data_IF_679358444563
#
_entry.id   IF_679358444563
#
_cell.length_a   1.000
_cell.length_b   1.000
_cell.length_c   1.000
_cell.angle_alpha   90.00
_cell.angle_beta   90.00
_cell.angle_gamma   90.00
#
_symmetry.space_group_name_H-M   'P 1'
#
loop_
_entity.id
_entity.type
_entity.pdbx_description
1 polymer ?
#
# COMPACT_ATOMS: atom_id res chain seq x y z
N UNK A 1 24.12 -30.92 72.94
CA UNK A 1 24.72 -31.71 72.01
C UNK A 1 22.76 -32.20 71.77
N UNK A 2 22.87 -32.31 70.45
CA UNK A 2 21.60 -33.09 69.77
C UNK A 2 20.35 -32.16 69.85
N UNK A 3 19.70 -31.92 68.61
CA UNK A 3 18.39 -32.37 67.60
C UNK A 3 17.59 -30.91 68.18
N UNK A 4 18.08 -29.74 67.00
CA UNK A 4 16.46 -28.87 66.63
C UNK A 4 16.99 -28.12 66.01
N UNK A 5 17.67 -28.09 65.00
CA UNK A 5 17.93 -27.20 63.51
C UNK A 5 17.96 -28.43 62.50
N UNK A 6 17.47 -29.47 61.98
CA UNK A 6 17.05 -30.17 61.08
C UNK A 6 15.66 -31.06 60.60
N UNK A 7 14.67 -30.44 61.25
CA UNK A 7 13.36 -30.83 60.70
C UNK A 7 12.84 -29.64 60.23
N UNK A 8 13.07 -28.40 60.23
CA UNK A 8 12.60 -26.74 59.37
C UNK A 8 13.25 -27.21 58.11
N UNK A 9 13.92 -27.50 57.65
CA UNK A 9 14.78 -27.56 56.32
C UNK A 9 14.09 -29.08 55.65
N UNK A 10 14.03 -29.52 56.74
CA UNK A 10 13.56 -30.73 55.86
C UNK A 10 11.77 -30.85 55.40
N UNK A 11 10.95 -30.22 56.33
CA UNK A 11 9.60 -29.97 56.14
C UNK A 11 9.32 -28.67 55.41
N UNK A 12 9.88 -27.91 54.90
CA UNK A 12 10.07 -26.73 53.47
C UNK A 12 10.77 -27.46 52.64
N UNK A 13 11.37 -28.55 52.21
CA UNK A 13 11.69 -29.68 50.87
C UNK A 13 10.14 -30.26 50.56
N UNK A 14 9.50 -30.83 51.92
CA UNK A 14 7.94 -31.58 51.55
C UNK A 14 7.21 -30.70 50.96
N UNK A 15 7.04 -29.63 51.64
CA UNK A 15 6.43 -28.89 50.82
C UNK A 15 6.13 -28.21 49.57
N UNK A 16 7.19 -27.92 49.43
CA UNK A 16 7.73 -27.53 47.66
C UNK A 16 7.71 -28.69 46.98
N UNK A 17 7.17 -30.27 47.48
CA UNK A 17 7.07 -31.77 46.72
C UNK A 17 5.54 -31.72 46.64
N UNK A 18 4.66 -30.98 47.13
CA UNK A 18 2.71 -31.37 47.14
C UNK A 18 2.26 -30.52 46.09
N UNK A 19 3.17 -29.56 45.64
CA UNK A 19 1.70 -28.62 44.98
C UNK A 19 2.32 -28.71 43.27
N UNK A 20 3.26 -29.89 42.98
CA UNK A 20 3.09 -30.30 41.55
C UNK A 20 2.63 -31.49 41.16
N UNK A 21 1.38 -31.75 41.45
CA UNK A 21 0.50 -32.54 40.84
C UNK A 21 0.46 -32.10 39.22
N UNK A 22 1.38 -31.52 38.37
CA UNK A 22 1.25 -31.68 37.47
C UNK A 22 1.36 -33.32 36.62
N UNK A 23 -0.24 -33.74 35.59
CA UNK A 23 0.12 -35.00 35.63
C UNK A 23 -1.18 -35.52 36.43
N UNK A 24 -2.61 -35.55 36.27
CA UNK A 24 -3.30 -36.82 36.19
C UNK A 24 -3.17 -37.79 35.37
N UNK A 25 -1.95 -38.80 34.96
CA UNK A 25 -2.33 -39.28 33.74
C UNK A 25 -3.44 -40.44 33.42
N UNK A 26 -4.56 -39.84 33.90
CA UNK A 26 -5.73 -40.55 33.56
C UNK A 26 -6.69 -39.90 32.62
N UNK A 27 -6.04 -38.81 31.88
CA UNK A 27 -7.39 -37.80 30.96
C UNK A 27 -6.03 -38.20 29.92
N UNK A 28 -5.48 -38.83 29.13
CA UNK A 28 -4.58 -38.93 28.08
C UNK A 28 -5.85 -39.42 27.01
N UNK A 29 -7.08 -38.92 26.83
CA UNK A 29 -8.20 -39.48 25.58
C UNK A 29 -8.77 -37.79 25.72
N UNK A 30 -8.34 -36.94 24.55
CA UNK A 30 -9.05 -35.68 24.28
C UNK A 30 -7.82 -34.66 23.87
N UNK A 31 -7.11 -35.41 22.47
CA UNK A 31 -6.63 -34.35 21.54
C UNK A 31 -7.20 -32.74 21.45
N UNK A 32 -6.40 -31.66 22.77
CA UNK A 32 -6.28 -30.49 22.30
C UNK A 32 -6.35 -29.86 21.28
N UNK A 33 -6.59 -30.14 20.31
CA UNK A 33 -6.58 -29.88 18.60
C UNK A 33 -7.06 -28.35 18.90
N UNK A 34 -6.21 -27.03 18.35
CA UNK A 34 -6.80 -25.80 18.30
C UNK A 34 -6.95 -26.04 16.26
N UNK A 35 -7.74 -25.16 16.43
CA UNK A 35 -7.96 -24.98 14.59
C UNK A 35 -7.67 -23.61 14.34
N UNK A 36 -6.59 -22.74 13.58
CA UNK A 36 -6.47 -22.04 12.89
C UNK A 36 -7.11 -21.71 11.61
N UNK A 37 -7.75 -20.67 11.25
CA UNK A 37 -8.72 -20.83 10.35
C UNK A 37 -8.04 -19.41 9.36
N UNK A 38 -7.67 -19.78 8.14
CA UNK A 38 -7.34 -18.95 7.09
C UNK A 38 -8.82 -17.74 6.77
N UNK A 39 -8.42 -16.36 6.90
CA UNK A 39 -9.13 -15.83 6.68
C UNK A 39 -9.56 -15.55 5.40
N UNK A 40 -10.81 -14.92 5.02
CA UNK A 40 -11.46 -14.84 3.75
C UNK A 40 -11.07 -13.49 2.98
N UNK A 41 -10.69 -13.16 2.17
CA UNK A 41 -10.01 -12.04 1.29
C UNK A 41 -10.83 -12.43 -0.22
N UNK A 42 -11.14 -11.15 -0.40
CA UNK A 42 -11.92 -11.15 -1.93
C UNK A 42 -10.36 -10.35 -2.68
N UNK A 43 -9.79 -11.30 -3.87
CA UNK A 43 -8.53 -10.57 -4.51
C UNK A 43 -9.27 -10.43 -5.84
N UNK A 44 -9.33 -8.94 -6.02
CA UNK A 44 -9.88 -8.29 -7.58
C UNK A 44 -8.92 -7.74 -8.13
N UNK A 45 -8.62 -8.56 -9.17
CA UNK A 45 -7.97 -8.19 -10.59
C UNK A 45 -8.93 -7.56 -11.14
N UNK A 46 -8.24 -6.46 -11.64
CA UNK A 46 -8.82 -5.13 -12.82
C UNK A 46 -8.12 -4.99 -14.03
N UNK A 47 -8.89 -5.11 -15.22
CA UNK A 47 -8.71 -5.77 -16.77
C UNK A 47 -8.80 -4.60 -17.61
N UNK A 48 -7.89 -4.21 -19.00
CA UNK A 48 -8.73 -3.78 -19.63
C UNK A 48 -9.13 -4.92 -20.71
N UNK A 49 -9.88 -4.76 -21.68
CA UNK A 49 -10.17 -6.47 -23.18
C UNK A 49 -8.78 -7.26 -23.37
N UNK A 50 -7.89 -6.23 -23.69
CA UNK A 50 -6.84 -6.84 -24.02
C UNK A 50 -5.60 -7.19 -22.95
N UNK A 51 -6.34 -7.23 -21.24
CA UNK A 51 -5.79 -8.27 -20.31
C UNK A 51 -4.43 -7.31 -19.84
N UNK A 52 -4.78 -6.16 -20.15
CA UNK A 52 -3.64 -4.94 -19.60
C UNK A 52 -4.44 -4.51 -17.87
N UNK A 53 -3.20 -4.87 -16.82
CA UNK A 53 -3.68 -4.05 -15.65
C UNK A 53 -4.17 -2.94 -15.11
N UNK A 54 -4.88 -2.49 -15.06
CA UNK A 54 -5.98 -1.23 -14.90
C UNK A 54 -5.44 -0.62 -13.88
N UNK A 55 -5.38 -1.55 -12.42
CA UNK A 55 -4.80 -0.85 -11.63
C UNK A 55 -3.44 -0.34 -11.34
N UNK A 56 -2.59 -0.66 -11.98
CA UNK A 56 -1.05 -0.09 -12.49
C UNK A 56 -1.46 0.79 -12.93
N UNK A 57 -0.76 2.43 -11.93
CA UNK A 57 -0.74 3.64 -12.32
C UNK A 57 -0.03 3.49 -13.62
N UNK A 58 0.82 3.66 -14.13
CA UNK A 58 1.80 3.23 -15.46
C UNK A 58 1.10 2.74 -16.73
N UNK A 59 -0.11 2.15 -16.20
CA UNK A 59 -0.98 1.36 -17.40
C UNK A 59 -1.76 2.72 -18.12
N UNK A 60 -1.60 2.84 -19.52
CA UNK A 60 -2.42 3.73 -20.67
C UNK A 60 -4.08 3.54 -19.51
N UNK A 61 -4.60 4.42 -19.55
CA UNK A 61 -6.30 4.57 -18.92
C UNK A 61 -6.25 3.91 -17.68
N UNK A 62 -5.26 3.98 -16.78
CA UNK A 62 -5.13 3.41 -15.38
C UNK A 62 -6.18 4.26 -14.61
N UNK A 63 -7.29 3.09 -14.37
CA UNK A 63 -8.01 3.66 -12.83
C UNK A 63 -7.65 3.32 -11.68
N UNK A 64 -6.60 3.31 -10.96
CA UNK A 64 -5.96 3.49 -9.88
C UNK A 64 -6.05 4.22 -8.95
N UNK A 65 -6.34 5.33 -9.57
CA UNK A 65 -6.63 6.91 -8.84
C UNK A 65 -7.58 7.46 -9.11
N UNK A 66 -9.08 6.58 -9.38
CA UNK A 66 -10.25 7.44 -9.59
C UNK A 66 -10.90 7.36 -8.62
N UNK A 67 -10.41 7.10 -6.67
CA UNK A 67 -11.38 7.64 -6.12
C UNK A 67 -12.35 5.93 -5.78
N UNK A 68 -11.32 5.02 -6.10
CA UNK A 68 -12.04 3.23 -5.76
C UNK A 68 -12.76 2.85 -4.74
N UNK A 69 -14.09 2.67 -4.52
CA UNK A 69 -14.32 2.86 -3.28
C UNK A 69 -15.47 0.93 -2.96
N UNK A 70 -15.53 0.33 -1.93
CA UNK A 70 -16.21 -0.48 -1.71
C UNK A 70 -17.49 -0.21 -0.45
N UNK A 71 -18.96 -0.93 -1.05
CA UNK A 71 -19.81 -0.31 -0.03
C UNK A 71 -20.21 -1.89 0.04
N UNK A 72 -20.56 -1.75 1.64
CA UNK A 72 -20.17 -3.54 2.90
C UNK A 72 -21.13 -3.13 3.58
N UNK A 73 -22.47 -3.56 3.85
CA UNK A 73 -23.40 -3.36 5.14
C UNK A 73 -23.96 -2.07 5.27
N UNK A 74 -23.77 -0.98 4.21
CA UNK A 74 -23.84 0.32 4.38
C UNK A 74 -22.92 0.63 4.54
N UNK A 75 -21.85 0.86 4.74
CA UNK A 75 -20.61 1.39 5.15
C UNK A 75 -19.85 1.69 3.82
N UNK A 76 -19.16 2.75 3.87
CA UNK A 76 -18.55 3.04 2.63
C UNK A 76 -16.91 3.25 3.19
N UNK A 77 -16.28 2.23 2.38
CA UNK A 77 -14.86 2.02 2.58
C UNK A 77 -13.91 2.27 1.27
N UNK A 78 -12.97 3.92 1.48
CA UNK A 78 -12.45 4.43 0.41
C UNK A 78 -10.96 3.38 0.47
N UNK A 79 -10.84 3.26 -0.72
CA UNK A 79 -9.51 2.69 -0.82
C UNK A 79 -7.98 3.05 -0.50
N UNK A 80 -7.46 2.27 0.36
CA UNK A 80 -6.43 2.37 1.01
C UNK A 80 -6.54 3.28 2.08
N UNK A 81 -7.74 3.58 2.93
CA UNK A 81 -7.76 4.04 3.87
C UNK A 81 -7.04 3.59 4.93
N UNK A 82 -6.10 4.80 5.64
CA UNK A 82 -5.44 4.19 6.93
C UNK A 82 -6.00 2.64 8.07
N UNK A 83 -5.18 1.72 8.35
CA UNK A 83 -5.55 0.62 9.17
C UNK A 83 -5.38 1.22 10.78
N UNK A 84 -6.21 0.69 11.46
CA UNK A 84 -6.13 0.98 12.61
C UNK A 84 -5.26 -0.20 13.49
N UNK A 85 -4.09 0.21 14.39
CA UNK A 85 -3.50 -0.43 14.99
C UNK A 85 -3.02 -2.04 15.31
N UNK A 86 -2.51 -2.65 15.10
CA UNK A 86 -2.67 -4.11 15.51
C UNK A 86 -1.76 -5.03 16.37
N UNK A 87 -2.46 -5.46 16.90
CA UNK A 87 -1.35 -6.35 18.01
C UNK A 87 -0.43 -7.18 17.35
N UNK A 88 0.39 -7.93 18.02
CA UNK A 88 1.38 -9.20 17.70
C UNK A 88 0.69 -10.28 17.00
N UNK A 89 -0.67 -10.31 17.62
CA UNK A 89 -1.03 -11.60 17.72
C UNK A 89 -2.11 -11.41 16.12
N UNK A 90 -1.89 -12.41 15.36
CA UNK A 90 -2.46 -12.68 14.05
C UNK A 90 -3.93 -12.89 14.52
N UNK A 91 -4.62 -12.12 13.83
CA UNK A 91 -6.52 -12.74 13.88
C UNK A 91 -6.80 -11.38 12.92
N UNK A 92 -8.16 -12.38 11.98
CA UNK A 92 -8.47 -11.51 10.48
C UNK A 92 -8.74 -10.13 11.15
N UNK A 93 -7.97 -9.68 10.40
CA UNK A 93 -8.43 -7.77 10.74
C UNK A 93 -8.70 -7.18 9.35
N UNK A 94 -10.45 -6.91 9.67
CA UNK A 94 -10.82 -5.84 8.36
C UNK A 94 -10.08 -4.44 8.01
N UNK A 95 -9.60 -4.90 7.23
CA UNK A 95 -8.97 -4.02 6.58
C UNK A 95 -9.88 -2.88 5.33
N UNK A 96 -10.70 -3.36 5.10
CA UNK A 96 -11.56 -2.69 4.15
C UNK A 96 -10.99 -2.99 2.88
N UNK A 97 -11.10 -1.68 1.90
CA UNK A 97 -10.73 -1.87 0.29
C UNK A 97 -9.09 -1.46 0.79
N UNK A 98 -8.14 -2.36 0.28
CA UNK A 98 -7.00 -1.85 0.26
C UNK A 98 -6.16 -2.29 -1.12
N UNK A 99 -5.52 -1.80 -1.93
CA UNK A 99 -4.28 -2.05 -2.64
C UNK A 99 -3.01 -3.03 -2.39
N UNK A 100 -2.79 -4.18 -3.04
CA UNK A 100 -1.55 -4.85 -3.10
C UNK A 100 -0.99 -4.93 -4.15
N UNK A 101 0.53 -5.35 -4.13
CA UNK A 101 1.06 -5.60 -5.57
C UNK A 101 1.70 -7.09 -5.34
N UNK A 102 1.54 -8.08 -6.38
CA UNK A 102 1.59 -9.47 -5.82
C UNK A 102 3.72 -9.53 -6.33
N UNK A 103 4.00 -10.65 -6.19
CA UNK A 103 5.82 -10.54 -6.61
C UNK A 103 6.01 -10.56 -8.31
N UNK A 104 5.28 -10.20 -8.63
CA UNK A 104 5.09 -10.06 -10.06
C UNK A 104 4.76 -8.90 -10.51
N UNK A 105 4.51 -7.94 -9.98
CA UNK A 105 4.44 -6.65 -9.85
C UNK A 105 2.96 -6.61 -10.37
N UNK A 106 2.01 -7.62 -10.11
CA UNK A 106 0.69 -7.32 -11.09
C UNK A 106 -0.13 -6.74 -9.39
N UNK A 107 -1.09 -5.91 -9.67
CA UNK A 107 -1.56 -4.71 -8.86
C UNK A 107 -3.02 -5.45 -8.93
N UNK A 108 -3.58 -5.65 -7.25
CA UNK A 108 -5.32 -5.90 -6.65
C UNK A 108 -5.50 -5.39 -5.63
N UNK A 109 -7.12 -5.15 -5.77
CA UNK A 109 -7.42 -4.86 -4.89
C UNK A 109 -7.99 -6.27 -3.72
N UNK A 110 -7.64 -5.70 -2.30
CA UNK A 110 -8.15 -6.54 -1.73
C UNK A 110 -9.25 -6.21 -0.76
N UNK A 111 -10.42 -7.10 -0.40
CA UNK A 111 -11.56 -6.56 0.50
C UNK A 111 -11.71 -7.99 1.48
N UNK A 112 -11.70 -7.11 2.98
CA UNK A 112 -11.73 -8.20 3.99
C UNK A 112 -10.35 -7.40 4.99
N UNK A 113 -9.76 -8.36 5.83
CA UNK A 113 -10.25 -9.97 5.95
C UNK A 113 -11.65 -10.31 6.50
N UNK A 114 -12.42 -11.41 6.37
CA UNK A 114 -12.96 -11.82 7.07
C UNK A 114 -12.42 -12.94 7.73
N UNK A 115 -13.75 -13.12 9.19
CA UNK A 115 -12.70 -14.44 10.05
C UNK A 115 -13.47 -15.60 9.08
N UNK A 116 -12.47 -16.67 9.33
CA UNK A 116 -12.59 -17.81 8.28
C UNK A 116 -13.38 -18.53 9.13
N UNK A 117 -13.66 -18.76 10.20
CA UNK A 117 -14.55 -19.70 11.24
C UNK A 117 -16.38 -18.90 11.48
N UNK A 118 -16.52 -17.70 10.65
CA UNK A 118 -17.82 -17.09 10.81
C UNK A 118 -18.49 -17.57 9.72
N UNK A 119 -19.49 -17.78 9.87
CA UNK A 119 -20.83 -17.76 8.96
C UNK A 119 -21.39 -16.91 8.27
N UNK A 120 -21.06 -16.61 6.98
CA UNK A 120 -21.57 -15.65 5.99
C UNK A 120 -22.21 -15.94 4.53
N UNK A 121 -24.11 -15.57 5.07
CA UNK A 121 -24.70 -15.89 4.20
C UNK A 121 -24.99 -14.69 3.19
N UNK A 122 -24.73 -15.44 1.51
CA UNK A 122 -24.67 -14.27 0.47
C UNK A 122 -24.53 -12.48 0.92
N UNK A 123 -23.31 -12.54 1.52
CA UNK A 123 -22.51 -10.90 1.66
C UNK A 123 -22.49 -10.58 0.64
N UNK A 124 -22.61 -9.42 0.55
CA UNK A 124 -22.49 -8.04 -0.64
C UNK A 124 -21.84 -7.38 -0.55
N UNK A 125 -20.98 -7.42 -1.77
CA UNK A 125 -19.73 -5.86 -1.16
C UNK A 125 -19.81 -5.23 -3.27
N UNK A 126 -20.03 -3.87 -3.30
CA UNK A 126 -20.45 -3.01 -4.06
C UNK A 126 -18.95 -2.33 -3.98
N UNK A 127 -18.19 -3.11 -5.23
CA UNK A 127 -17.15 -2.21 -5.81
C UNK A 127 -17.53 -0.79 -6.44
N UNK A 128 -17.49 0.56 -5.94
CA UNK A 128 -18.02 1.72 -6.63
C UNK A 128 -16.44 2.18 -7.37
N UNK A 129 -16.53 2.52 -8.80
CA UNK A 129 -15.20 2.61 -9.79
C UNK A 129 -14.99 3.86 -9.53
N UNK A 130 -16.22 5.26 -9.04
CA UNK A 130 -16.16 6.47 -9.29
C UNK A 130 -15.98 6.76 -10.35
N UNK A 131 -16.62 5.93 -11.81
CA UNK A 131 -16.83 6.70 -12.85
C UNK A 131 -18.25 7.08 -13.72
N UNK A 132 -18.74 6.75 -12.53
CA UNK A 132 -20.69 7.16 -12.40
C UNK A 132 -21.05 5.97 -13.06
N UNK A 133 -20.58 4.93 -13.46
CA UNK A 133 -21.44 3.56 -14.40
C UNK A 133 -22.00 2.60 -13.18
N UNK A 134 -22.16 1.62 -13.29
CA UNK A 134 -22.99 0.39 -12.55
C UNK A 134 -21.40 -0.12 -11.80
N UNK A 135 -22.08 -0.23 -10.46
CA UNK A 135 -21.05 -0.76 -9.61
C UNK A 135 -21.00 -2.27 -9.80
N UNK A 136 -19.96 -2.89 -9.56
CA UNK A 136 -19.44 -4.23 -9.52
C UNK A 136 -19.75 -5.18 -8.32
N UNK A 137 -20.55 -6.09 -8.85
CA UNK A 137 -21.34 -6.56 -6.95
C UNK A 137 -20.75 -7.86 -6.90
N UNK A 138 -20.19 -8.09 -6.16
CA UNK A 138 -19.14 -8.95 -5.30
C UNK A 138 -20.08 -9.76 -4.34
N UNK A 139 -20.84 -10.99 -4.37
CA UNK A 139 -21.47 -11.49 -3.28
C UNK A 139 -20.83 -12.96 -2.98
N UNK A 140 -20.89 -13.62 -1.81
CA UNK A 140 -20.26 -14.93 -1.03
C UNK A 140 -21.03 -15.38 0.09
N UNK A 141 -20.67 -16.48 0.21
CA UNK A 141 -21.20 -17.23 1.61
C UNK A 141 -19.72 -17.97 1.72
N UNK A 142 -19.81 -18.29 3.21
CA UNK A 142 -19.07 -19.26 3.69
C UNK A 142 -19.78 -19.86 4.67
N UNK A 143 -19.87 -20.75 4.91
CA UNK A 143 -20.17 -21.64 6.35
C UNK A 143 -19.00 -22.95 6.65
N UNK A 144 -18.27 -22.91 7.53
CA UNK A 144 -17.80 -24.12 8.21
C UNK A 144 -18.39 -25.02 8.76
N UNK A 145 -18.40 -26.25 9.15
CA UNK A 145 -19.24 -27.15 9.38
C UNK A 145 -17.80 -28.22 9.81
N UNK A 146 -18.32 -29.45 10.70
CA UNK A 146 -17.41 -29.96 11.48
C UNK A 146 -18.34 -31.50 11.06
N UNK A 147 -17.44 -32.45 10.35
CA UNK A 147 -17.69 -33.91 10.24
C UNK A 147 -17.37 -34.73 11.56
N UNK A 148 -16.14 -34.21 11.83
CA UNK A 148 -15.61 -34.50 13.18
C UNK A 148 -14.85 -33.46 13.82
N UNK A 149 -14.57 -33.98 15.26
CA UNK A 149 -13.37 -32.72 16.12
C UNK A 149 -11.70 -32.12 14.87
N UNK A 150 -11.27 -33.33 13.79
CA UNK A 150 -10.30 -33.36 13.16
C UNK A 150 -10.62 -32.78 11.59
N UNK A 151 -12.39 -32.80 11.69
CA UNK A 151 -12.49 -32.73 9.97
C UNK A 151 -13.37 -31.52 10.13
N UNK A 152 -12.71 -29.95 9.85
CA UNK A 152 -13.43 -29.16 9.23
C UNK A 152 -13.68 -29.02 7.60
N UNK A 153 -15.01 -28.83 7.57
CA UNK A 153 -15.46 -28.63 6.08
C UNK A 153 -16.42 -27.10 5.69
N UNK A 154 -15.37 -26.31 4.63
CA UNK A 154 -15.61 -25.28 4.01
C UNK A 154 -16.56 -25.37 3.28
N UNK A 155 -17.75 -24.75 3.26
CA UNK A 155 -18.53 -25.21 1.92
C UNK A 155 -18.56 -23.39 1.84
N UNK A 156 -18.28 -22.85 0.53
CA UNK A 156 -18.14 -21.55 -0.01
C UNK A 156 -18.56 -21.61 -1.35
N UNK A 157 -19.02 -19.91 -1.54
CA UNK A 157 -19.83 -19.76 -2.81
C UNK A 157 -19.22 -18.19 -3.11
N UNK A 158 -18.81 -17.82 -4.14
CA UNK A 158 -18.16 -16.59 -4.48
C UNK A 158 -19.12 -16.58 -6.18
N UNK A 159 -19.57 -15.42 -6.44
CA UNK A 159 -20.19 -15.14 -7.20
C UNK A 159 -19.51 -13.09 -7.73
N UNK A 160 -19.28 -13.13 -9.13
CA UNK A 160 -19.26 -12.10 -9.54
C UNK A 160 -20.34 -11.36 -10.24
N UNK A 161 -21.23 -10.45 -10.33
CA UNK A 161 -22.22 -9.42 -10.89
C UNK A 161 -23.51 -10.96 -10.94
N UNK A 162 -23.47 -11.91 -10.04
CA UNK A 162 -24.43 -13.10 -10.38
C UNK A 162 -23.84 -14.06 -10.51
N UNK A 163 -22.92 -14.46 -11.32
CA UNK A 163 -21.94 -15.64 -11.93
C UNK A 163 -21.36 -15.82 -10.72
N UNK A 164 -21.03 -17.31 -10.92
CA UNK A 164 -19.98 -17.92 -9.93
C UNK A 164 -19.02 -18.10 -10.56
N UNK A 165 -17.87 -17.92 -9.28
CA UNK A 165 -16.14 -18.25 -9.75
C UNK A 165 -15.95 -18.84 -8.80
N UNK A 166 -14.59 -19.75 -9.12
CA UNK A 166 -13.43 -20.46 -8.06
C UNK A 166 -12.73 -19.21 -7.53
N UNK A 167 -12.78 -18.94 -6.68
CA UNK A 167 -11.92 -18.31 -5.77
C UNK A 167 -10.69 -18.48 -5.76
N UNK A 168 -9.86 -19.37 -6.44
CA UNK A 168 -8.26 -20.03 -6.92
C UNK A 168 -7.89 -18.69 -8.39
N UNK A 169 -8.80 -18.46 -9.08
CA UNK A 169 -8.93 -17.22 -10.21
C UNK A 169 -8.81 -15.97 -9.60
N UNK A 170 -9.44 -15.64 -8.67
CA UNK A 170 -9.96 -14.85 -7.78
C UNK A 170 -10.98 -13.69 -8.80
N UNK A 171 -11.23 -12.52 -8.19
CA UNK A 171 -12.33 -12.17 -9.18
C UNK A 171 -11.82 -10.84 -10.36
N UNK A 172 -11.57 -11.54 -11.36
CA UNK A 172 -11.35 -10.64 -12.88
C UNK A 172 -12.48 -9.34 -13.02
N UNK A 173 -12.37 -8.20 -13.44
CA UNK A 173 -13.44 -7.55 -13.48
C UNK A 173 -12.63 -6.75 -14.61
N UNK A 174 -13.61 -6.96 -15.87
CA UNK A 174 -12.97 -6.16 -17.29
C UNK A 174 -13.99 -4.42 -17.25
N UNK A 175 -12.81 -3.70 -17.13
CA UNK A 175 -13.01 -2.15 -17.58
C UNK A 175 -12.66 -1.65 -18.78
N UNK A 176 -13.27 -0.77 -18.78
CA UNK A 176 -12.63 0.11 -20.25
C UNK A 176 -11.86 1.22 -19.75
N UNK A 177 -10.57 1.05 -20.18
CA UNK A 177 -9.93 2.37 -19.69
C UNK A 177 -10.24 3.31 -19.44
N UNK A 178 -9.93 4.33 -18.84
CA UNK A 178 -10.12 5.78 -18.41
C UNK A 178 -9.60 6.86 -19.09
N UNK A 179 -11.04 7.41 -19.73
CA UNK A 179 -11.02 8.66 -20.52
C UNK A 179 -10.31 9.81 -20.15
N UNK A 180 -10.27 9.93 -18.51
CA UNK A 180 -10.21 11.08 -17.84
C UNK A 180 -8.70 10.99 -17.41
N UNK A 181 -8.15 12.30 -18.03
CA UNK A 181 -6.65 12.92 -17.02
C UNK A 181 -6.58 12.48 -15.82
N UNK A 182 -5.76 11.89 -14.76
CA UNK A 182 -5.85 11.81 -13.64
C UNK A 182 -5.32 13.10 -12.93
N UNK A 183 -5.85 13.96 -12.64
CA UNK A 183 -5.34 15.27 -11.83
C UNK A 183 -4.50 15.13 -10.67
N UNK A 184 -3.44 15.71 -10.43
CA UNK A 184 -2.96 15.82 -8.69
C UNK A 184 -3.03 17.29 -8.37
N UNK A 185 -3.07 17.48 -6.96
CA UNK A 185 -3.00 18.67 -6.50
C UNK A 185 -1.82 18.69 -5.57
N UNK A 186 -1.15 19.71 -5.96
CA UNK A 186 0.44 19.65 -5.12
C UNK A 186 0.15 20.31 -3.90
N UNK A 187 0.56 19.38 -2.53
CA UNK A 187 0.37 20.11 -1.15
C UNK A 187 1.41 20.69 -0.64
N UNK A 188 2.78 19.94 -1.00
CA UNK A 188 3.64 20.89 -0.37
C UNK A 188 5.01 20.85 -1.47
N UNK A 189 6.06 21.18 -1.66
CA UNK A 189 7.26 21.42 -2.03
C UNK A 189 8.32 21.34 -0.83
N UNK A 190 9.40 20.31 -0.51
CA UNK A 190 10.00 20.48 0.58
C UNK A 190 11.88 20.02 -0.23
N UNK A 191 12.44 20.32 0.30
CA UNK A 191 13.97 19.84 0.30
C UNK A 191 14.43 20.04 1.64
N UNK A 192 15.35 18.31 0.88
CA UNK A 192 16.23 17.75 2.22
C UNK A 192 17.94 17.91 1.36
N UNK A 193 18.50 18.56 2.30
CA UNK A 193 19.74 18.86 1.52
C UNK A 193 20.66 18.36 3.10
N UNK A 194 21.43 17.40 2.66
CA UNK A 194 22.83 17.31 3.49
C UNK A 194 24.17 17.60 2.91
N UNK A 195 24.56 18.75 3.54
CA UNK A 195 26.14 19.38 3.01
C UNK A 195 26.81 19.74 4.10
N UNK A 196 28.11 19.76 3.62
CA UNK A 196 29.28 19.91 5.12
C UNK A 196 29.38 21.31 5.75
N UNK A 197 28.57 22.23 5.23
CA UNK A 197 28.90 23.61 5.80
C UNK A 197 27.28 24.40 5.26
N UNK A 198 26.54 25.08 6.50
CA UNK A 198 25.58 25.34 6.18
C UNK A 198 25.42 26.65 5.24
N UNK A 199 26.76 27.48 4.93
CA UNK A 199 26.58 28.40 3.92
C UNK A 199 26.27 27.67 2.10
N UNK A 200 26.80 26.62 2.29
CA UNK A 200 26.39 25.73 0.85
C UNK A 200 25.23 24.77 1.05
N UNK A 201 24.86 24.67 2.29
CA UNK A 201 23.23 24.01 2.45
C UNK A 201 22.16 25.39 2.01
N UNK A 202 22.58 26.52 2.43
CA UNK A 202 21.44 27.38 2.15
C UNK A 202 21.96 28.00 0.58
N UNK A 203 23.10 28.11 0.18
CA UNK A 203 22.30 28.02 -1.49
C UNK A 203 22.04 27.34 -2.15
N UNK A 204 22.33 26.31 -1.80
CA UNK A 204 21.76 24.98 -2.30
C UNK A 204 20.33 25.42 -2.42
N UNK A 205 19.90 25.39 -1.21
CA UNK A 205 18.20 25.77 -1.25
C UNK A 205 17.83 27.09 -1.97
N UNK A 206 18.37 28.01 -1.74
CA UNK A 206 17.93 29.22 -2.72
C UNK A 206 17.96 28.99 -4.32
N UNK A 207 18.51 28.04 -4.63
CA UNK A 207 19.04 27.35 -6.17
C UNK A 207 17.77 26.28 -6.36
N UNK A 208 17.49 25.87 -5.26
CA UNK A 208 16.19 25.38 -5.24
C UNK A 208 14.83 25.36 -5.35
N UNK A 209 14.54 26.35 -4.50
CA UNK A 209 13.90 28.11 -4.48
C UNK A 209 13.37 28.38 -5.74
N UNK A 210 14.49 28.68 -6.26
CA UNK A 210 14.22 29.80 -7.69
C UNK A 210 14.13 29.18 -8.68
N UNK A 211 14.29 27.81 -8.71
CA UNK A 211 14.30 26.89 -9.90
C UNK A 211 13.51 26.26 -10.09
N UNK A 212 12.42 25.94 -8.77
CA UNK A 212 11.06 24.93 -8.42
C UNK A 212 10.31 25.10 -9.30
N UNK A 213 10.06 23.65 -10.47
CA UNK A 213 9.03 24.16 -11.46
C UNK A 213 7.63 24.08 -10.55
N UNK A 214 7.87 23.19 -9.46
CA UNK A 214 6.19 23.64 -8.29
C UNK A 214 6.16 24.41 -7.62
N UNK A 215 4.82 24.73 -7.46
CA UNK A 215 4.36 25.94 -6.74
C UNK A 215 3.11 25.34 -5.48
N UNK A 216 2.94 25.75 -4.27
CA UNK A 216 1.74 25.29 -3.71
C UNK A 216 0.69 25.91 -4.23
N UNK A 217 -0.36 24.56 -4.30
CA UNK A 217 -1.34 25.66 -4.50
C UNK A 217 -2.08 24.72 -6.02
N UNK A 218 -0.67 24.75 -6.62
CA UNK A 218 -0.83 24.16 -8.26
C UNK A 218 -1.37 22.41 -7.99
N UNK A 219 -1.38 22.50 -9.48
CA UNK A 219 -1.69 20.85 -9.46
C UNK A 219 -0.71 20.27 -11.22
N UNK A 220 -0.62 19.16 -10.93
CA UNK A 220 -0.44 18.23 -12.31
C UNK A 220 -1.22 17.45 -12.65
N UNK A 221 -1.16 16.85 -14.41
CA UNK A 221 -1.64 15.87 -14.81
C UNK A 221 -0.27 14.82 -15.33
N UNK A 222 -0.52 13.57 -15.30
CA UNK A 222 0.20 12.90 -15.86
C UNK A 222 -0.80 11.80 -16.82
N UNK A 223 -0.45 11.50 -18.28
CA UNK A 223 -1.08 11.06 -19.19
C UNK A 223 -0.35 10.14 -19.79
N UNK A 224 -0.22 8.89 -19.58
CA UNK A 224 0.41 8.04 -20.84
C UNK A 224 -0.62 7.51 -21.59
N UNK A 225 1.03 7.76 -22.62
CA UNK A 225 0.63 7.58 -24.05
C UNK A 225 0.93 6.19 -25.01
N UNK A 226 2.13 5.44 -24.54
CA UNK A 226 2.92 4.51 -25.34
C UNK A 226 2.85 3.62 -24.22
N UNK A 227 3.75 2.76 -24.39
CA UNK A 227 4.32 1.47 -23.45
C UNK A 227 6.04 2.25 -23.14
N UNK A 228 6.00 3.00 -21.94
CA UNK A 228 7.23 3.96 -21.43
C UNK A 228 7.25 5.40 -21.68
N UNK A 229 5.86 6.07 -22.10
CA UNK A 229 5.85 7.32 -22.58
C UNK A 229 4.98 8.01 -22.23
N UNK A 230 4.79 8.81 -22.16
CA UNK A 230 3.86 10.02 -21.46
C UNK A 230 3.79 11.74 -21.40
N UNK A 231 3.12 12.47 -21.30
CA UNK A 231 2.66 13.81 -20.57
C UNK A 231 2.28 14.31 -19.57
N UNK A 232 3.36 14.86 -19.26
CA UNK A 232 3.22 15.88 -17.99
C UNK A 232 2.67 17.22 -18.01
N UNK A 233 1.89 17.95 -17.66
CA UNK A 233 1.09 19.53 -17.33
C UNK A 233 1.22 19.46 -16.27
N UNK A 234 1.50 20.90 -16.19
CA UNK A 234 1.25 21.31 -15.06
C UNK A 234 0.59 22.36 -14.87
N UNK A 235 -0.26 22.86 -13.98
CA UNK A 235 -1.47 23.83 -14.19
C UNK A 235 -1.27 24.59 -12.91
N UNK A 236 -1.41 25.68 -12.99
CA UNK A 236 -1.44 27.16 -11.72
C UNK A 236 -2.28 26.71 -11.04
N UNK A 237 -2.98 27.55 -9.89
CA UNK A 237 -3.91 27.45 -9.11
C UNK A 237 -5.08 28.01 -9.41
N UNK A 238 -5.20 28.45 -10.88
CA UNK A 238 -6.57 29.05 -11.44
C UNK A 238 -6.92 27.46 -12.28
N UNK A 239 -6.02 27.05 -12.77
CA UNK A 239 -6.05 25.46 -13.35
C UNK A 239 -5.84 25.38 -14.74
N UNK A 240 -4.77 26.99 -15.11
CA UNK A 240 -4.31 26.97 -16.49
C UNK A 240 -3.31 26.07 -16.47
N UNK A 241 -3.04 25.27 -17.51
CA UNK A 241 -1.81 24.85 -17.76
C UNK A 241 -0.54 25.83 -18.16
N UNK A 242 0.57 25.73 -17.27
CA UNK A 242 1.61 26.67 -17.62
C UNK A 242 2.38 25.72 -18.28
N UNK A 243 2.96 24.20 -18.09
CA UNK A 243 4.32 24.00 -18.27
C UNK A 243 3.10 22.59 -19.10
N UNK A 244 4.49 21.96 -20.22
CA UNK A 244 3.61 20.85 -20.70
C UNK A 244 4.89 20.23 -21.37
N UNK A 245 5.04 19.13 -21.07
CA UNK A 245 6.41 18.23 -21.29
C UNK A 245 5.89 16.68 -21.43
N UNK A 246 6.77 16.52 -22.16
CA UNK A 246 6.97 15.10 -22.61
C UNK A 246 8.26 14.20 -21.79
N UNK A 247 7.95 12.71 -21.58
CA UNK A 247 8.63 12.18 -21.17
C UNK A 247 9.04 10.87 -21.29
N UNK A 248 10.39 10.43 -21.02
CA UNK A 248 10.19 8.73 -21.44
C UNK A 248 10.63 8.05 -20.62
N UNK A 249 10.05 7.20 -19.94
CA UNK A 249 10.81 6.02 -19.15
C UNK A 249 11.55 5.06 -19.54
N UNK A 250 12.79 5.07 -18.77
CA UNK A 250 13.91 4.84 -19.02
C UNK A 250 13.83 3.29 -18.30
N UNK A 251 13.90 3.52 -16.95
CA UNK A 251 14.07 2.44 -15.84
C UNK A 251 12.65 2.68 -15.18
N UNK A 252 11.96 1.37 -14.21
CA UNK A 252 10.96 1.31 -13.62
C UNK A 252 11.05 0.07 -12.76
N UNK A 253 11.34 0.59 -11.48
CA UNK A 253 10.37 -0.64 -10.64
C UNK A 253 9.43 -0.30 -9.26
N UNK A 254 8.80 -1.50 -8.80
CA UNK A 254 7.60 -1.14 -8.33
C UNK A 254 7.75 -2.46 -7.16
N UNK A 255 6.95 -1.76 -6.52
CA UNK A 255 7.69 -2.59 -5.24
C UNK A 255 6.23 -2.24 -3.98
N UNK A 256 5.26 -3.50 -3.57
CA UNK A 256 4.17 -3.21 -2.49
C UNK A 256 5.04 -3.15 -0.73
N UNK A 257 4.04 -3.19 -0.08
CA UNK A 257 4.69 -2.78 0.80
C UNK A 257 5.60 -3.96 1.70
N UNK A 258 5.86 -5.20 1.38
CA UNK A 258 6.83 -6.10 1.65
C UNK A 258 7.88 -5.85 1.25
N UNK A 259 7.73 -5.86 -0.10
CA UNK A 259 9.28 -5.26 -0.82
C UNK A 259 9.94 -3.95 -0.72
N UNK A 260 9.57 -2.85 0.17
CA UNK A 260 10.55 -2.03 0.69
C UNK A 260 11.62 -2.10 1.59
N UNK A 261 12.14 -2.19 1.23
CA UNK A 261 13.88 -2.71 1.70
C UNK A 261 14.35 -1.47 2.58
N UNK A 262 14.96 -1.63 3.61
CA UNK A 262 16.45 -0.86 3.82
C UNK A 262 17.02 0.22 2.74
N UNK A 263 17.43 -0.18 1.49
CA UNK A 263 17.62 0.35 0.61
C UNK A 263 16.97 1.43 -0.02
N UNK A 264 15.84 1.22 -0.49
CA UNK A 264 14.48 1.96 -1.20
C UNK A 264 14.48 2.74 0.16
N UNK A 265 14.22 2.96 1.31
CA UNK A 265 14.03 3.76 2.21
C UNK A 265 14.72 4.64 2.67
N UNK A 266 16.67 4.68 1.85
CA UNK A 266 17.52 5.65 1.86
C UNK A 266 16.78 6.61 1.29
N UNK A 267 16.20 6.65 -0.02
CA UNK A 267 15.77 7.55 -0.89
C UNK A 267 14.38 8.46 -0.07
N UNK A 268 14.22 8.42 1.57
CA UNK A 268 13.36 9.00 1.84
C UNK A 268 13.92 9.90 3.46
N UNK A 269 14.90 9.58 3.71
CA UNK A 269 15.75 9.24 4.60
C UNK A 269 16.18 10.86 5.53
N UNK A 270 15.62 11.98 4.47
CA UNK A 270 16.15 13.54 4.95
C UNK A 270 14.89 14.10 5.28
N UNK A 271 13.82 13.70 4.69
CA UNK A 271 12.32 14.04 4.63
C UNK A 271 11.63 12.60 4.42
N UNK A 272 11.38 11.75 6.02
CA UNK A 272 10.08 10.47 6.04
C UNK A 272 9.05 10.92 5.93
N UNK A 273 8.23 9.89 5.46
CA UNK A 273 6.94 10.07 5.01
C UNK A 273 6.42 9.54 6.60
N UNK A 274 5.41 10.82 7.00
CA UNK A 274 4.71 10.72 8.02
C UNK A 274 3.32 9.45 8.42
N UNK A 275 3.10 9.08 6.80
CA UNK A 275 1.98 7.91 7.14
C UNK A 275 2.26 7.08 6.49
N UNK A 276 1.65 5.81 7.07
CA UNK A 276 1.96 5.00 6.16
C UNK A 276 2.66 3.98 5.49
N UNK A 277 3.66 3.46 4.67
CA UNK A 277 3.94 3.57 3.21
C UNK A 277 3.27 2.39 2.93
N UNK A 278 3.04 2.07 1.68
CA UNK A 278 2.17 0.88 1.24
C UNK A 278 2.23 0.43 -0.53
N UNK A 279 3.15 1.49 -1.13
CA UNK A 279 3.93 1.14 -2.48
C UNK A 279 4.78 2.03 -2.73
N UNK A 280 5.66 1.84 -3.28
CA UNK A 280 7.30 2.43 -3.90
C UNK A 280 7.16 2.17 -5.24
N UNK A 281 7.67 3.16 -6.20
CA UNK A 281 7.50 3.18 -7.86
C UNK A 281 8.95 3.81 -7.58
N UNK A 282 10.10 3.19 -8.26
CA UNK A 282 11.14 4.17 -8.93
C UNK A 282 11.10 3.67 -10.15
N UNK A 283 11.49 5.46 -11.37
CA UNK A 283 11.54 6.01 -12.00
C UNK A 283 12.84 6.50 -13.02
N UNK A 284 13.43 6.06 -13.63
CA UNK A 284 14.11 7.31 -14.39
C UNK A 284 13.77 7.73 -15.49
N UNK A 285 13.78 9.04 -15.89
CA UNK A 285 12.88 9.92 -16.62
C UNK A 285 13.60 10.63 -17.87
N UNK A 286 13.49 10.38 -18.98
CA UNK A 286 14.33 11.58 -19.82
C UNK A 286 13.26 12.49 -20.37
N UNK A 287 13.29 14.28 -19.89
CA UNK A 287 11.93 14.76 -20.14
C UNK A 287 12.51 15.74 -21.06
N UNK A 288 11.50 16.30 -22.25
CA UNK A 288 11.71 17.08 -23.22
C UNK A 288 13.16 16.62 -23.99
N UNK A 289 13.32 14.79 -24.45
CA UNK A 289 14.51 14.88 -25.23
C UNK A 289 15.81 14.85 -24.45
N UNK A 290 16.04 15.68 -23.31
CA UNK A 290 17.18 16.04 -22.40
C UNK A 290 17.15 14.55 -21.91
N UNK A 291 18.44 14.16 -21.88
CA UNK A 291 18.75 12.96 -21.38
C UNK A 291 18.99 13.24 -19.86
N UNK A 292 18.21 13.55 -19.30
CA UNK A 292 18.04 14.05 -17.37
C UNK A 292 18.33 12.23 -16.77
N UNK A 293 19.40 12.28 -16.11
CA UNK A 293 19.21 10.96 -15.56
C UNK A 293 18.56 10.85 -14.08
N UNK A 294 17.58 12.06 -13.99
CA UNK A 294 16.69 12.36 -12.64
C UNK A 294 15.91 10.69 -12.29
N UNK A 295 16.41 10.35 -10.88
CA UNK A 295 15.96 9.27 -10.79
C UNK A 295 15.00 9.93 -9.61
N UNK A 296 13.31 9.38 -9.98
CA UNK A 296 12.33 9.13 -8.93
C UNK A 296 12.08 8.02 -8.00
N UNK A 297 11.74 8.92 -6.79
CA UNK A 297 11.27 7.57 -6.26
C UNK A 297 9.90 7.94 -5.61
N UNK A 298 9.01 7.34 -5.43
CA UNK A 298 7.47 7.63 -5.93
C UNK A 298 7.12 6.24 -4.52
N UNK A 299 6.54 7.23 -3.97
CA UNK A 299 5.93 6.26 -2.26
C UNK A 299 4.74 7.08 -1.80
N UNK A 300 3.60 5.86 -2.34
CA UNK A 300 2.67 5.96 -1.69
C UNK A 300 2.21 6.13 -0.48
N UNK A 301 1.37 6.63 0.18
CA UNK A 301 1.13 6.30 1.67
C UNK A 301 -0.70 5.95 2.18
N UNK A 302 -0.91 6.35 3.20
CA UNK A 302 -2.26 6.15 3.25
C UNK A 302 -2.74 7.21 4.49
N UNK A 303 -3.61 8.35 3.83
CA UNK A 303 -4.73 7.48 2.99
C UNK A 303 -4.10 8.26 1.48
N UNK A 304 -3.68 7.48 0.09
CA UNK A 304 -3.45 7.41 -1.15
C UNK A 304 -2.84 9.04 -0.66
N UNK A 305 -1.72 9.45 -0.30
CA UNK A 305 -0.64 10.40 -0.60
C UNK A 305 0.05 10.39 -1.22
N UNK A 306 0.96 10.70 -2.33
CA UNK A 306 1.77 10.62 -2.65
C UNK A 306 3.00 11.88 -2.47
N UNK A 307 4.54 10.80 -2.13
CA UNK A 307 5.67 11.40 -1.72
C UNK A 307 6.32 11.44 -3.19
N UNK A 308 6.94 12.26 -3.79
CA UNK A 308 7.75 12.01 -4.86
C UNK A 308 8.88 12.57 -4.40
N UNK A 309 10.30 11.88 -4.37
CA UNK A 309 11.72 12.23 -4.13
C UNK A 309 12.71 12.08 -5.76
N UNK A 310 12.81 13.48 -6.21
CA UNK A 310 13.22 13.61 -7.20
C UNK A 310 15.43 13.89 -6.75
N UNK A 311 15.81 12.44 -7.18
CA UNK A 311 17.31 12.91 -6.69
C UNK A 311 18.25 13.70 -7.22
N UNK A 312 18.41 14.54 -6.82
CA UNK A 312 19.22 15.87 -7.18
C UNK A 312 20.76 15.84 -7.22
N UNK A 313 21.25 14.61 -6.45
CA UNK A 313 22.51 14.27 -5.40
C UNK A 313 23.69 14.78 -6.80
N UNK A 314 23.71 14.11 -7.46
CA UNK A 314 25.05 14.00 -8.21
C UNK A 314 25.16 15.89 -9.17
N UNK A 315 23.64 16.34 -9.47
CA UNK A 315 23.79 17.51 -9.99
C UNK A 315 24.48 18.81 -9.13
N UNK A 316 24.24 18.12 -7.56
CA UNK A 316 24.89 19.10 -6.91
C UNK A 316 26.35 18.95 -6.28
N UNK A 317 26.82 17.78 -6.50
CA UNK A 317 28.20 17.11 -6.45
C UNK A 317 29.04 17.58 -7.22
N UNK A 318 28.22 17.91 -9.17
CA UNK A 318 28.66 18.65 -9.67
C UNK A 318 29.10 19.90 -9.95
N UNK A 319 28.10 20.79 -9.25
CA UNK A 319 28.17 21.93 -9.28
C UNK A 319 28.94 22.43 -7.79
N UNK A 320 28.96 22.10 -7.28
CA UNK A 320 29.64 22.29 -5.81
C UNK A 320 30.31 20.80 -5.64
N UNK A 321 32.10 21.08 -6.61
CA UNK A 321 33.37 20.03 -6.52
C UNK A 321 33.63 20.52 -4.94
N UNK A 322 34.35 18.95 -4.58
CA UNK A 322 35.08 18.87 -3.42
C UNK A 322 34.55 18.03 -2.26
N UNK A 323 33.27 17.29 -2.52
CA UNK A 323 33.21 16.48 -1.51
C UNK A 323 32.19 17.31 -0.23
N UNK A 324 31.72 18.66 -0.34
CA UNK A 324 30.66 19.32 0.32
C UNK A 324 29.44 18.91 0.43
N UNK A 325 29.16 18.06 -0.73
CA UNK A 325 27.29 17.97 -1.04
C UNK A 325 27.59 16.60 -0.70
N UNK A 326 26.80 15.51 0.07
CA UNK A 326 26.15 14.26 0.57
C UNK A 326 25.07 14.05 -0.10
N UNK A 327 24.13 14.66 -0.29
CA UNK A 327 23.08 14.34 -0.29
C UNK A 327 21.60 15.57 -0.54
N UNK A 328 21.05 15.14 -1.89
CA UNK A 328 19.93 16.40 -2.36
C UNK A 328 18.89 15.62 -2.82
N UNK A 329 17.70 16.27 -2.21
CA UNK A 329 16.58 15.46 -2.34
C UNK A 329 15.27 16.86 -2.86
N UNK A 330 14.67 16.53 -3.44
CA UNK A 330 13.18 17.26 -3.71
C UNK A 330 12.24 16.59 -3.59
N UNK A 331 11.25 17.11 -2.47
CA UNK A 331 10.18 16.29 -2.14
C UNK A 331 9.03 17.29 -2.70
N UNK A 332 8.33 16.46 -3.63
CA UNK A 332 6.63 16.83 -3.82
C UNK A 332 5.98 16.09 -3.04
N UNK A 333 4.74 16.49 -2.43
CA UNK A 333 3.96 16.02 -1.64
C UNK A 333 2.66 16.63 -2.75
N UNK A 334 1.65 15.61 -2.69
CA UNK A 334 0.79 15.31 -3.95
C UNK A 334 -0.68 14.24 -3.44
N UNK A 335 -1.63 14.54 -3.73
CA UNK A 335 -2.87 14.00 -3.53
C UNK A 335 -3.56 14.00 -5.31
N UNK A 336 -4.21 12.61 -5.51
CA UNK A 336 -5.77 12.70 -6.36
C UNK A 336 -6.41 13.43 -6.27
N UNK A 337 -6.87 14.31 -7.48
CA UNK A 337 -7.63 15.04 -7.35
C UNK A 337 -8.90 14.10 -7.62
N UNK A 338 -10.06 13.85 -7.04
CA UNK A 338 -11.15 13.13 -7.14
C UNK A 338 -12.51 14.09 -7.25
N UNK A 339 -12.47 14.32 -8.46
CA UNK A 339 -14.10 14.83 -8.71
C UNK A 339 -15.10 14.45 -8.11
N UNK A 340 -14.94 15.13 -6.08
CA UNK A 340 -16.22 14.58 -5.58
C UNK A 340 -17.22 14.39 -6.24
N UNK A 341 -18.29 13.71 -7.18
CA UNK A 341 -18.96 14.38 -7.62
C UNK A 341 -20.15 14.18 -6.69
N UNK A 342 -20.89 15.06 -6.52
CA UNK A 342 -22.29 16.03 -5.72
C UNK A 342 -23.31 14.85 -5.74
#
# INVERSE_FOLDING_TARGET
MKTTKSIGLFLLSIFCCINFTSCDPANNEGDDLIWDFSPIVLYISVQDAQGNDLLNPLTKGSIANQGIKAIYKGETYEKDAPLKERTRAYMAYFAGLQTEINRDGKYYLTFGEFNGDQTFDNEKVEIDWNDGKEKSVITFSSKLTWKSKKEPIFNRKFCLNGEEISLKEGFVITKSSSQSEQKFDILSVEYGIEAETDEIKEKIKADLESKSPYTKGEAYNIAIQEKNSGKYTLFNSEGLPIADKEFVIKETEAHGVYGITAEIAKAFRLIPPEDQIYSHIKLKLDINGEKSSNTFNIFTTRPNIFWIYEDLTEYYKDKYPDGKVKEVVRLLKSKPNYPTKQ
#
